data_IF_776961273551
#
_entry.id   IF_776961273551
#
_cell.length_a   1.000
_cell.length_b   1.000
_cell.length_c   1.000
_cell.angle_alpha   90.00
_cell.angle_beta   90.00
_cell.angle_gamma   90.00
#
_symmetry.space_group_name_H-M   'P 1'
#
loop_
_entity.id
_entity.type
_entity.pdbx_description
1 polymer ?
#
# COMPACT_ATOMS: atom_id res chain seq x y z
N UNK A 1 44.98 82.45 -2.37
CA UNK A 1 45.72 82.72 -3.52
C UNK A 1 45.36 81.64 -4.78
N UNK A 2 44.69 82.33 -5.73
CA UNK A 2 44.99 82.28 -7.59
C UNK A 2 44.19 80.53 -8.30
N UNK A 3 43.57 80.86 -8.61
CA UNK A 3 43.05 81.16 -9.42
C UNK A 3 43.58 79.85 -10.55
N UNK A 4 43.13 78.82 -11.41
CA UNK A 4 42.36 80.12 -12.90
C UNK A 4 41.86 78.24 -13.88
N UNK A 5 40.24 78.34 -13.93
CA UNK A 5 40.21 78.10 -15.09
C UNK A 5 41.27 77.06 -16.22
N UNK A 6 40.68 76.22 -17.35
CA UNK A 6 40.15 76.63 -18.53
C UNK A 6 39.71 75.39 -18.88
N UNK A 7 38.24 74.60 -19.35
CA UNK A 7 37.63 74.93 -20.79
C UNK A 7 38.12 73.50 -21.40
N UNK A 8 37.47 73.04 -21.89
CA UNK A 8 36.83 72.45 -23.33
C UNK A 8 37.36 71.27 -23.83
N UNK A 9 36.68 70.22 -24.40
CA UNK A 9 36.61 69.76 -25.62
C UNK A 9 36.33 68.70 -26.17
N UNK A 10 35.13 68.53 -26.40
CA UNK A 10 34.86 67.73 -27.23
C UNK A 10 34.63 65.99 -27.59
N UNK A 11 33.29 65.54 -27.01
CA UNK A 11 32.24 64.95 -27.62
C UNK A 11 33.59 63.36 -28.23
N UNK A 12 32.93 62.59 -28.01
CA UNK A 12 32.67 60.96 -29.09
C UNK A 12 32.32 59.82 -27.88
N UNK A 13 31.23 59.38 -28.83
CA UNK A 13 30.66 58.34 -29.13
C UNK A 13 30.01 57.29 -27.61
N UNK A 14 28.82 57.54 -27.36
CA UNK A 14 28.17 56.33 -26.76
C UNK A 14 28.44 55.18 -28.11
N UNK A 15 28.79 54.31 -26.98
CA UNK A 15 28.57 52.95 -27.19
C UNK A 15 28.22 51.84 -26.26
N UNK A 16 26.47 52.38 -26.49
CA UNK A 16 25.54 51.33 -25.53
C UNK A 16 25.44 50.33 -26.11
N UNK A 17 26.08 49.40 -25.28
CA UNK A 17 26.14 47.66 -25.01
C UNK A 17 25.26 47.43 -24.45
N UNK A 18 23.71 47.43 -25.33
CA UNK A 18 22.47 46.55 -24.71
C UNK A 18 22.93 45.65 -24.83
N UNK A 19 22.82 45.12 -23.47
CA UNK A 19 23.08 43.40 -22.72
C UNK A 19 21.91 43.14 -22.67
N UNK A 20 21.45 42.44 -23.85
CA UNK A 20 20.27 41.96 -24.62
C UNK A 20 20.22 40.93 -23.07
N UNK A 21 19.36 41.02 -22.19
CA UNK A 21 19.22 39.88 -21.27
C UNK A 21 18.34 39.38 -21.52
N UNK A 22 18.76 38.15 -22.61
CA UNK A 22 17.90 36.61 -22.28
C UNK A 22 17.48 36.74 -21.35
N UNK A 23 16.10 37.00 -21.18
CA UNK A 23 15.28 36.59 -20.58
C UNK A 23 14.89 34.81 -20.76
N UNK A 24 15.64 33.93 -20.14
CA UNK A 24 15.42 32.39 -20.22
C UNK A 24 14.03 32.52 -18.70
N UNK A 25 13.11 32.44 -20.25
CA UNK A 25 11.78 31.99 -19.55
C UNK A 25 11.99 30.82 -19.31
N UNK A 26 11.78 30.34 -18.10
CA UNK A 26 11.82 28.92 -17.73
C UNK A 26 10.45 28.31 -17.98
N UNK A 27 10.34 28.03 -19.24
CA UNK A 27 8.50 27.51 -19.49
C UNK A 27 8.67 26.28 -18.81
N UNK A 28 7.97 26.82 -17.30
CA UNK A 28 7.69 25.34 -17.04
C UNK A 28 6.31 25.15 -17.86
N UNK A 29 6.57 24.02 -18.48
CA UNK A 29 5.77 23.37 -19.21
C UNK A 29 5.16 23.03 -18.21
N UNK A 30 3.52 23.45 -18.21
CA UNK A 30 1.84 23.06 -17.94
C UNK A 30 2.34 21.61 -17.97
N UNK A 31 2.22 20.59 -17.02
CA UNK A 31 1.67 19.23 -17.26
C UNK A 31 0.48 19.38 -17.74
N UNK A 32 0.23 18.53 -19.15
CA UNK A 32 -1.31 18.32 -18.97
C UNK A 32 -1.60 17.27 -17.76
N UNK A 33 -2.99 17.14 -17.63
CA UNK A 33 -3.75 16.12 -16.82
C UNK A 33 -3.55 14.81 -17.62
N UNK A 34 -3.14 14.60 -18.71
CA UNK A 34 -2.93 13.40 -19.33
C UNK A 34 -1.76 12.91 -18.66
N UNK A 35 -0.28 13.86 -19.06
CA UNK A 35 0.80 13.88 -18.38
C UNK A 35 0.80 13.31 -17.12
N UNK A 36 0.26 14.00 -16.14
CA UNK A 36 0.01 13.88 -15.09
C UNK A 36 -0.59 12.37 -14.73
N UNK A 37 -1.85 11.81 -14.91
CA UNK A 37 -2.57 10.75 -15.02
C UNK A 37 -1.64 9.82 -15.16
N UNK A 38 -0.49 9.99 -16.45
CA UNK A 38 0.58 8.71 -16.82
C UNK A 38 1.04 8.33 -16.02
N UNK A 39 1.84 9.47 -15.24
CA UNK A 39 2.99 9.76 -13.99
C UNK A 39 2.32 8.98 -13.44
N UNK A 40 1.04 8.95 -12.78
CA UNK A 40 0.78 8.62 -11.60
C UNK A 40 0.35 6.82 -11.51
N UNK A 41 -0.06 6.47 -13.40
CA UNK A 41 -0.35 5.56 -13.20
C UNK A 41 1.06 4.50 -13.19
N UNK A 42 2.06 5.29 -13.93
CA UNK A 42 3.43 4.36 -13.55
C UNK A 42 3.97 4.27 -12.37
N UNK A 43 4.13 5.12 -11.31
CA UNK A 43 3.98 5.41 -9.92
C UNK A 43 3.17 4.42 -9.21
N UNK A 44 1.82 3.78 -9.41
CA UNK A 44 1.12 2.80 -9.24
C UNK A 44 1.17 1.57 -9.34
N UNK A 45 1.68 1.42 -10.74
CA UNK A 45 2.16 0.06 -10.96
C UNK A 45 3.49 -0.38 -10.36
N UNK A 46 4.46 0.60 -10.81
CA UNK A 46 5.08 0.34 -9.82
C UNK A 46 5.63 0.18 -8.01
N UNK A 47 4.11 1.18 -7.50
CA UNK A 47 3.86 0.70 -6.00
C UNK A 47 3.41 -0.71 -5.57
N UNK A 48 2.57 -1.00 -6.84
CA UNK A 48 2.13 -2.24 -6.25
C UNK A 48 3.10 -3.65 -6.65
N UNK A 49 3.53 -3.65 -7.74
CA UNK A 49 4.75 -4.79 -7.85
C UNK A 49 5.53 -4.88 -6.80
N UNK A 50 6.29 -3.65 -6.08
CA UNK A 50 6.71 -3.90 -5.26
C UNK A 50 6.06 -4.06 -3.68
N UNK A 51 5.27 -3.79 -3.88
CA UNK A 51 4.43 -4.52 -2.17
C UNK A 51 4.27 -5.75 -2.77
N UNK A 52 3.87 -6.46 -3.78
CA UNK A 52 3.43 -7.50 -4.03
C UNK A 52 5.01 -8.50 -3.82
N UNK A 53 5.87 -7.92 -4.23
CA UNK A 53 7.21 -8.22 -4.21
C UNK A 53 7.78 -8.44 -2.80
N UNK A 54 7.04 -7.02 -2.03
CA UNK A 54 7.76 -7.40 -0.66
C UNK A 54 7.13 -8.18 0.45
N UNK A 55 5.83 -8.18 0.26
CA UNK A 55 4.88 -9.30 1.31
C UNK A 55 4.97 -10.41 0.50
N UNK A 56 5.25 -10.97 -0.67
CA UNK A 56 4.90 -12.49 -1.37
C UNK A 56 5.92 -12.95 -0.77
N UNK A 57 7.47 -12.22 -0.05
CA UNK A 57 8.81 -13.11 0.11
C UNK A 57 8.39 -14.23 1.40
N UNK A 58 9.21 -14.73 1.58
CA UNK A 58 9.33 -15.21 3.40
C UNK A 58 9.47 -13.89 4.02
N UNK A 59 8.97 -14.23 5.12
CA UNK A 59 9.06 -13.41 6.23
C UNK A 59 8.31 -11.91 5.84
N UNK A 60 7.65 -11.58 4.92
CA UNK A 60 6.91 -10.40 4.19
C UNK A 60 5.97 -10.51 5.11
N UNK A 61 4.99 -11.11 5.67
CA UNK A 61 3.61 -10.66 6.86
C UNK A 61 4.62 -10.80 8.24
N UNK A 62 5.33 -12.38 8.25
CA UNK A 62 5.57 -13.10 9.61
C UNK A 62 6.58 -12.04 10.44
N UNK A 63 7.98 -11.39 9.67
CA UNK A 63 8.57 -10.78 9.95
C UNK A 63 8.63 -9.62 9.72
N UNK A 64 7.28 -8.94 9.49
CA UNK A 64 6.95 -7.60 9.34
C UNK A 64 6.13 -7.04 9.87
N UNK A 65 6.33 -5.93 11.37
CA UNK A 65 5.16 -5.68 12.53
C UNK A 65 4.73 -5.03 12.08
N UNK A 66 4.82 -4.47 11.23
CA UNK A 66 3.23 -3.37 10.11
C UNK A 66 2.39 -4.14 9.95
N UNK A 67 2.26 -5.27 9.22
CA UNK A 67 1.82 -6.29 8.74
C UNK A 67 1.13 -7.63 8.86
N UNK A 68 2.15 -8.04 9.97
CA UNK A 68 1.90 -8.87 10.93
C UNK A 68 0.68 -9.62 11.32
N UNK A 69 0.10 -10.67 10.90
CA UNK A 69 -1.01 -11.30 11.22
C UNK A 69 -1.55 -11.78 12.65
N UNK A 70 -2.23 -11.21 13.75
CA UNK A 70 -2.12 -11.53 15.08
C UNK A 70 -3.26 -12.67 14.80
N UNK A 71 -2.68 -13.28 16.00
CA UNK A 71 -4.15 -14.47 16.30
C UNK A 71 -5.64 -13.65 16.40
N UNK A 72 -7.01 -14.16 15.96
CA UNK A 72 -8.20 -13.46 16.07
C UNK A 72 -8.05 -12.96 17.57
N UNK A 73 -9.12 -12.21 17.88
CA UNK A 73 -8.69 -11.51 19.33
C UNK A 73 -9.15 -12.46 20.59
N UNK A 74 -10.29 -13.53 19.74
CA UNK A 74 -10.76 -15.17 20.64
C UNK A 74 -9.67 -15.61 21.24
N UNK A 75 -8.73 -16.39 20.23
CA UNK A 75 -7.69 -16.81 20.34
C UNK A 75 -6.67 -16.12 21.55
N UNK A 76 -6.60 -15.01 21.12
CA UNK A 76 -5.29 -13.94 21.77
C UNK A 76 -5.68 -14.19 23.03
N UNK A 77 -7.40 -13.62 23.27
CA UNK A 77 -7.42 -14.02 24.98
C UNK A 77 -7.35 -15.20 25.62
N UNK A 78 -7.44 -16.16 24.61
CA UNK A 78 -7.43 -17.62 25.17
C UNK A 78 -5.93 -17.84 25.16
N UNK A 79 -4.76 -17.15 24.46
CA UNK A 79 -3.86 -17.58 24.46
C UNK A 79 -2.69 -17.75 25.77
N UNK A 80 -2.93 -16.51 26.47
CA UNK A 80 -2.36 -16.56 27.71
C UNK A 80 -2.37 -18.21 28.38
N UNK A 81 -4.07 -18.38 28.94
CA UNK A 81 -4.61 -19.61 29.66
C UNK A 81 -3.53 -20.93 28.73
N UNK A 82 -3.20 -20.98 27.23
CA UNK A 82 -3.14 -21.97 26.13
C UNK A 82 -1.35 -22.31 26.71
N UNK A 83 -0.83 -20.96 27.13
CA UNK A 83 1.18 -20.83 27.23
C UNK A 83 0.77 -21.29 28.51
N UNK A 84 0.20 -21.16 29.70
CA UNK A 84 0.22 -21.77 31.06
C UNK A 84 0.22 -23.24 31.02
N UNK A 85 -0.65 -23.97 30.06
CA UNK A 85 -1.01 -25.39 29.70
C UNK A 85 0.23 -26.18 28.73
N UNK A 86 1.06 -25.10 28.38
CA UNK A 86 2.35 -25.55 27.74
C UNK A 86 1.74 -26.00 26.14
N UNK A 87 0.92 -25.24 25.82
CA UNK A 87 0.51 -25.08 24.19
C UNK A 87 1.10 -24.50 23.60
N UNK A 88 2.09 -24.21 23.82
CA UNK A 88 2.66 -21.99 23.26
C UNK A 88 3.02 -22.92 21.74
N UNK A 89 3.64 -23.79 21.92
CA UNK A 89 4.05 -24.13 20.13
C UNK A 89 2.71 -24.40 19.19
N UNK A 90 1.72 -24.62 19.37
CA UNK A 90 0.75 -24.89 18.84
C UNK A 90 0.17 -23.51 18.40
N UNK A 91 0.06 -22.58 19.30
CA UNK A 91 0.13 -20.82 19.23
C UNK A 91 0.33 -20.28 18.13
N UNK A 92 1.91 -21.02 17.63
CA UNK A 92 3.55 -20.08 17.54
C UNK A 92 3.35 -21.09 16.10
N UNK A 93 2.98 -22.42 15.85
CA UNK A 93 2.85 -22.50 14.57
C UNK A 93 1.52 -22.34 13.72
N UNK A 94 0.43 -21.75 14.44
CA UNK A 94 -0.93 -21.08 13.90
C UNK A 94 -0.13 -19.98 13.67
N UNK A 95 0.05 -19.10 13.88
CA UNK A 95 0.55 -17.57 13.65
C UNK A 95 1.53 -17.71 12.42
N UNK A 96 1.76 -18.40 12.81
CA UNK A 96 3.31 -18.90 11.31
C UNK A 96 2.90 -19.60 10.38
N UNK A 97 1.25 -20.41 10.57
CA UNK A 97 0.69 -20.88 9.11
C UNK A 97 0.06 -19.62 8.61
N UNK A 98 -0.54 -18.44 9.83
CA UNK A 98 -1.88 -17.61 8.80
C UNK A 98 -0.60 -16.63 7.93
N UNK A 99 0.36 -16.06 8.68
CA UNK A 99 1.19 -15.08 8.03
C UNK A 99 1.89 -15.98 6.38
N UNK A 100 2.34 -17.10 6.79
CA UNK A 100 2.71 -17.48 5.74
C UNK A 100 1.61 -18.16 4.34
N UNK A 101 0.44 -18.35 4.80
CA UNK A 101 -0.59 -18.08 3.79
C UNK A 101 -0.75 -16.99 3.19
N UNK A 102 -0.70 -15.85 3.65
CA UNK A 102 -0.57 -14.73 3.55
C UNK A 102 0.48 -14.31 2.43
N UNK A 103 1.31 -14.72 2.85
CA UNK A 103 2.69 -14.43 1.90
C UNK A 103 2.40 -15.33 0.74
N UNK A 104 1.89 -16.31 1.00
CA UNK A 104 1.77 -17.15 -0.64
C UNK A 104 0.52 -17.08 -1.40
N UNK A 105 -0.15 -15.81 -0.86
CA UNK A 105 -1.83 -15.54 -1.51
C UNK A 105 -1.39 -14.27 -2.27
N UNK A 106 -0.48 -13.29 -1.82
CA UNK A 106 -0.01 -11.62 -2.26
C UNK A 106 0.46 -11.57 -3.56
N UNK A 107 1.41 -12.90 -3.87
CA UNK A 107 1.60 -12.89 -5.42
C UNK A 107 0.49 -12.77 -6.65
N UNK A 108 -0.54 -13.89 -6.30
CA UNK A 108 -2.26 -13.64 -7.44
C UNK A 108 -2.58 -11.94 -7.19
N UNK A 109 -1.98 -11.12 -6.35
CA UNK A 109 -2.64 -10.00 -6.38
C UNK A 109 -2.43 -9.18 -7.75
N UNK A 110 -0.90 -9.12 -8.04
CA UNK A 110 -0.04 -8.75 -8.84
C UNK A 110 -1.04 -8.48 -10.00
N UNK A 111 -1.74 -9.37 -10.80
CA UNK A 111 -2.15 -8.75 -11.94
C UNK A 111 -3.49 -8.19 -12.31
N UNK A 112 -4.23 -8.29 -10.89
CA UNK A 112 -5.45 -7.45 -10.40
C UNK A 112 -5.27 -5.98 -10.18
N UNK A 113 -4.15 -5.76 -9.38
CA UNK A 113 -3.93 -4.33 -8.80
C UNK A 113 -2.85 -3.60 -10.17
N UNK A 114 -2.37 -4.08 -11.43
CA UNK A 114 -1.81 -4.50 -12.51
C UNK A 114 -2.75 -3.53 -13.39
N UNK A 115 -4.04 -4.30 -13.55
CA UNK A 115 -4.90 -4.24 -14.17
C UNK A 115 -5.79 -2.94 -13.79
N UNK A 116 -6.11 -2.79 -12.33
CA UNK A 116 -6.88 -1.98 -12.10
C UNK A 116 -6.14 -0.25 -12.15
N UNK A 117 -4.78 -0.45 -12.22
CA UNK A 117 -4.19 0.34 -12.56
C UNK A 117 -4.23 1.23 -14.00
N UNK A 118 -4.56 0.52 -14.99
CA UNK A 118 -4.49 0.71 -16.75
C UNK A 118 -5.43 0.87 -16.89
N UNK A 119 -6.62 0.13 -16.30
CA UNK A 119 -8.09 1.22 -16.54
C UNK A 119 -8.30 2.06 -15.78
N UNK A 120 -7.61 2.86 -15.05
CA UNK A 120 -7.52 4.07 -14.26
C UNK A 120 -7.93 5.20 -15.59
N UNK A 121 -9.15 5.88 -14.95
CA UNK A 121 -9.13 6.86 -15.47
C UNK A 121 -8.78 8.07 -15.59
N UNK A 122 -8.71 9.14 -16.35
CA UNK A 122 -7.96 10.46 -15.60
C UNK A 122 -8.59 11.10 -14.26
N UNK A 123 -9.99 11.41 -14.11
CA UNK A 123 -10.29 11.03 -13.11
C UNK A 123 -10.37 10.53 -12.03
N UNK A 124 -9.77 9.44 -12.05
CA UNK A 124 -9.42 8.49 -11.21
C UNK A 124 -8.40 9.49 -10.81
N UNK A 125 -7.26 9.46 -11.08
CA UNK A 125 -5.89 10.38 -11.40
C UNK A 125 -5.96 11.27 -10.68
N UNK A 126 -7.22 11.85 -10.83
CA UNK A 126 -7.04 13.22 -10.14
C UNK A 126 -7.75 13.26 -8.56
N UNK A 127 -8.78 12.16 -8.27
CA UNK A 127 -9.20 12.16 -7.23
C UNK A 127 -7.58 11.51 -6.24
N UNK A 128 -7.11 10.55 -6.96
CA UNK A 128 -6.25 9.85 -6.09
C UNK A 128 -5.20 11.28 -5.52
N UNK A 129 -4.96 12.12 -6.76
CA UNK A 129 -3.95 13.27 -6.32
C UNK A 129 -4.29 14.52 -5.38
N UNK A 130 -5.61 14.55 -5.12
CA UNK A 130 -6.40 15.51 -3.99
C UNK A 130 -6.86 15.22 -3.14
N UNK A 131 -6.90 13.48 -3.04
CA UNK A 131 -7.57 12.92 -2.41
C UNK A 131 -6.99 12.24 -0.80
N UNK A 132 -5.92 12.92 -0.80
CA UNK A 132 -4.97 12.71 0.64
C UNK A 132 -4.25 11.21 0.75
N UNK A 133 -4.18 10.88 1.89
CA UNK A 133 -3.12 9.83 1.81
C UNK A 133 -3.26 8.60 1.59
N UNK A 134 -4.64 7.95 1.61
CA UNK A 134 -5.10 7.01 1.77
C UNK A 134 -5.84 7.01 0.26
N UNK A 135 -5.86 8.27 -0.79
CA UNK A 135 -6.32 7.64 -1.52
C UNK A 135 -5.94 6.66 -2.60
N UNK A 136 -4.68 6.34 -2.76
CA UNK A 136 -4.34 5.40 -3.41
C UNK A 136 -4.83 3.83 -3.18
N UNK A 137 -4.87 4.32 -1.81
CA UNK A 137 -4.98 2.64 -1.05
C UNK A 137 -7.31 2.66 -1.06
N UNK A 138 -7.26 3.51 -1.06
CA UNK A 138 -9.05 3.30 -1.37
C UNK A 138 -8.95 2.84 -2.92
N UNK A 139 -9.03 3.55 -4.11
CA UNK A 139 -8.52 2.95 -5.17
C UNK A 139 -8.38 2.06 -5.54
N UNK A 140 -7.27 1.59 -4.95
CA UNK A 140 -7.29 -0.13 -5.32
C UNK A 140 -8.15 -1.34 -4.73
N UNK A 141 -8.48 -0.79 -3.49
CA UNK A 141 -9.27 -1.58 -2.34
C UNK A 141 -11.08 -1.44 -3.46
N UNK A 142 -11.04 -0.30 -3.49
CA UNK A 142 -12.66 -0.39 -4.36
C UNK A 142 -12.78 -1.12 -5.92
N UNK A 143 -11.75 -1.24 -6.16
CA UNK A 143 -11.27 -1.82 -7.48
C UNK A 143 -11.06 -3.52 -7.82
N UNK A 144 -10.71 -3.60 -6.47
CA UNK A 144 -9.43 -5.40 -6.90
C UNK A 144 -9.99 -5.87 -5.32
N UNK A 145 -10.50 -5.67 -4.30
CA UNK A 145 -10.94 -6.21 -2.79
C UNK A 145 -11.73 -7.44 -2.96
N UNK A 146 -12.91 -7.22 -3.70
CA UNK A 146 -13.79 -8.06 -3.77
C UNK A 146 -13.21 -9.42 -4.82
N UNK A 147 -12.38 -8.83 -6.10
CA UNK A 147 -11.94 -10.21 -6.44
C UNK A 147 -10.27 -10.74 -5.76
N UNK A 148 -9.89 -9.98 -5.43
CA UNK A 148 -8.85 -10.36 -4.88
C UNK A 148 -9.54 -11.91 -3.26
N UNK A 149 -10.05 -11.14 -2.74
CA UNK A 149 -10.80 -12.09 -1.71
C UNK A 149 -11.47 -13.53 -1.97
N UNK A 150 -11.72 -13.50 -3.62
CA UNK A 150 -12.14 -14.71 -4.27
C UNK A 150 -10.47 -15.48 -4.46
N UNK A 151 -9.85 -14.62 -4.60
CA UNK A 151 -8.49 -15.36 -5.27
C UNK A 151 -7.10 -15.96 -4.16
N UNK A 152 -7.48 -14.92 -2.88
CA UNK A 152 -6.82 -15.76 -1.95
C UNK A 152 -7.16 -16.99 -1.03
N UNK A 153 -8.71 -16.69 -0.57
CA UNK A 153 -9.80 -17.54 0.26
C UNK A 153 -9.36 -19.05 0.26
N UNK A 154 -9.11 -19.49 -1.28
CA UNK A 154 -8.71 -21.07 -1.39
C UNK A 154 -7.45 -21.16 -1.27
N UNK A 155 -6.37 -20.00 -1.48
CA UNK A 155 -4.51 -20.40 -1.24
C UNK A 155 -4.77 -20.42 0.54
N UNK A 156 -5.13 -19.49 0.99
CA UNK A 156 -4.83 -19.41 2.95
C UNK A 156 -5.85 -20.68 3.28
N UNK A 157 -7.16 -21.23 3.02
CA UNK A 157 -7.57 -22.16 3.27
C UNK A 157 -6.59 -23.25 3.11
N UNK A 158 -6.27 -23.95 2.09
CA UNK A 158 -5.53 -25.02 1.87
C UNK A 158 -4.11 -24.68 2.52
N UNK A 159 -3.74 -23.56 3.04
CA UNK A 159 -2.26 -23.54 3.70
C UNK A 159 -2.54 -23.59 5.02
N UNK A 160 -4.01 -23.09 5.67
CA UNK A 160 -3.94 -23.31 7.02
C UNK A 160 -4.73 -25.17 7.44
N UNK A 161 -5.75 -25.33 6.77
CA UNK A 161 -6.44 -26.76 6.99
C UNK A 161 -5.50 -27.65 7.62
N UNK A 162 -3.90 -27.69 7.11
CA UNK A 162 -3.51 -28.80 8.06
C UNK A 162 -2.92 -28.34 9.58
N UNK A 163 -3.65 -27.13 9.80
CA UNK A 163 -3.43 -26.93 11.57
C UNK A 163 -4.46 -27.12 12.06
N UNK A 164 -3.63 -28.10 13.17
CA UNK A 164 -5.45 -28.62 13.99
C UNK A 164 -6.02 -27.51 14.78
N UNK A 165 -5.30 -26.47 15.04
CA UNK A 165 -6.07 -25.36 15.82
C UNK A 165 -6.66 -24.67 15.15
N UNK A 166 -6.74 -24.70 14.14
CA UNK A 166 -8.11 -24.10 12.76
C UNK A 166 -8.40 -24.77 12.62
N UNK A 167 -8.96 -25.71 12.69
CA UNK A 167 -10.47 -26.56 12.86
C UNK A 167 -10.93 -26.72 14.22
N UNK A 168 -10.44 -26.48 15.33
CA UNK A 168 -10.86 -26.00 16.53
C UNK A 168 -11.06 -24.83 16.84
N UNK A 169 -10.73 -23.47 16.24
CA UNK A 169 -11.02 -22.63 15.94
C UNK A 169 -12.18 -22.01 15.04
N UNK A 170 -11.92 -22.99 14.21
CA UNK A 170 -13.59 -22.42 13.30
C UNK A 170 -14.63 -23.18 14.35
N UNK A 171 -14.46 -24.26 14.81
CA UNK A 171 -15.47 -24.86 15.69
C UNK A 171 -16.19 -24.07 16.75
N UNK A 172 -14.98 -23.74 17.33
CA UNK A 172 -16.01 -22.93 18.42
C UNK A 172 -16.09 -21.91 18.48
N UNK A 173 -15.25 -20.81 17.47
CA UNK A 173 -15.60 -19.65 17.14
C UNK A 173 -16.95 -19.64 16.30
N UNK A 174 -17.31 -20.80 15.14
CA UNK A 174 -18.55 -20.58 14.48
C UNK A 174 -20.18 -20.65 15.77
N UNK A 175 -19.69 -20.95 17.01
CA UNK A 175 -20.77 -21.34 17.95
C UNK A 175 -20.80 -20.05 18.51
N UNK A 176 -19.86 -19.35 18.81
CA UNK A 176 -19.81 -17.89 19.01
C UNK A 176 -20.60 -17.14 18.45
N UNK A 177 -20.08 -17.46 16.91
CA UNK A 177 -21.14 -16.35 16.37
C UNK A 177 -22.47 -16.73 15.96
N UNK A 178 -23.05 -18.00 16.21
CA UNK A 178 -24.08 -18.55 16.19
C UNK A 178 -25.29 -17.92 17.43
N UNK A 179 -24.53 -17.37 18.27
CA UNK A 179 -24.88 -16.50 19.95
C UNK A 179 -24.68 -15.29 19.49
N UNK A 180 -24.47 -14.55 18.76
CA UNK A 180 -24.11 -13.39 18.32
C UNK A 180 -22.98 -12.48 19.37
N UNK A 181 -21.83 -13.49 19.51
CA UNK A 181 -20.41 -13.01 20.45
C UNK A 181 -19.65 -12.57 19.67
N UNK A 182 -19.80 -12.76 18.14
CA UNK A 182 -18.46 -12.15 17.24
C UNK A 182 -18.96 -12.37 15.85
N UNK A 183 -18.65 -11.75 14.87
CA UNK A 183 -19.21 -11.52 13.69
C UNK A 183 -18.66 -12.88 12.60
N UNK A 184 -19.55 -13.44 11.91
CA UNK A 184 -19.21 -14.58 10.94
C UNK A 184 -18.14 -14.21 10.66
N UNK A 185 -17.44 -12.59 9.98
CA UNK A 185 -16.17 -13.28 9.06
C UNK A 185 -15.39 -13.26 10.14
N UNK A 186 -15.18 -13.19 11.07
CA UNK A 186 -14.34 -13.30 12.36
C UNK A 186 -14.14 -14.83 13.00
N UNK A 187 -15.59 -15.10 13.02
CA UNK A 187 -15.68 -16.73 13.26
C UNK A 187 -15.10 -18.07 12.31
N UNK A 188 -14.33 -17.35 10.77
CA UNK A 188 -14.00 -18.52 10.12
C UNK A 188 -12.51 -17.97 9.79
N UNK A 189 -11.69 -18.79 10.33
CA UNK A 189 -10.11 -18.31 10.17
C UNK A 189 -9.86 -18.23 9.32
N UNK A 190 -9.92 -18.45 7.47
CA UNK A 190 -9.08 -18.54 6.68
C UNK A 190 -10.30 -17.01 6.10
N UNK A 191 -10.85 -16.72 6.33
CA UNK A 191 -12.07 -14.84 6.45
C UNK A 191 -11.13 -14.07 6.91
N UNK A 192 -10.88 -13.93 8.14
CA UNK A 192 -9.89 -13.53 9.35
C UNK A 192 -9.21 -13.49 8.49
N UNK A 193 -8.10 -14.06 8.18
CA UNK A 193 -6.52 -14.17 7.49
C UNK A 193 -6.75 -13.28 6.00
N UNK A 194 -7.38 -14.19 5.30
CA UNK A 194 -8.10 -12.75 4.00
C UNK A 194 -8.17 -11.85 4.11
N UNK A 195 -8.79 -11.07 4.88
CA UNK A 195 -8.97 -10.09 5.35
C UNK A 195 -7.66 -9.10 5.84
N UNK A 196 -7.11 -10.08 6.51
CA UNK A 196 -6.03 -9.28 7.08
C UNK A 196 -4.76 -9.45 6.28
N UNK A 197 -4.65 -10.01 5.04
CA UNK A 197 -3.55 -10.04 4.18
C UNK A 197 -3.86 -9.12 3.46
N UNK A 198 -5.06 -9.04 2.96
CA UNK A 198 -5.45 -7.31 1.89
C UNK A 198 -5.72 -6.34 2.61
N UNK A 199 -5.65 -6.02 4.15
CA UNK A 199 -5.29 -5.00 4.51
C UNK A 199 -3.88 -4.65 4.97
N UNK A 200 -3.27 -5.46 4.78
CA UNK A 200 -1.64 -5.16 4.84
C UNK A 200 -1.09 -5.17 3.26
N UNK A 201 -2.07 -5.53 2.57
CA UNK A 201 -1.44 -5.19 0.90
C UNK A 201 -1.42 -4.06 0.66
N UNK A 202 -2.99 -3.34 1.07
CA UNK A 202 -3.25 -1.85 0.48
C UNK A 202 -2.72 -0.80 1.89
#
# INVERSE_FOLDING_TARGET
MQRRNFTSGLISAATLTAWSGATLSARAQAVTETEAASGIRAALERGASAAVQLLGRTDGFLGNPQVRIPLPGFLNDASKLLKMTGQQRRIDELITAMNRAAEQAVPEARTLLVNAVRSMSVEDGRRILTGGDDSATRFFADKTRTALTAHFLPIIAKATDRVALAEKYNALAGKAAGVGLMSAKDADLQQYVTGKALDGLY
#
